data_IF_607659193541
#
_entry.id   IF_607659193541
#
_cell.length_a   1.000
_cell.length_b   1.000
_cell.length_c   1.000
_cell.angle_alpha   90.00
_cell.angle_beta   90.00
_cell.angle_gamma   90.00
#
_symmetry.space_group_name_H-M   'P 1'
#
loop_
_entity.id
_entity.type
_entity.pdbx_description
1 polymer ?
#
# COMPACT_ATOMS: atom_id res chain seq x y z
N UNK A 1 26.33 -28.56 1.41
CA UNK A 1 26.24 -26.66 1.62
C UNK A 1 25.63 -26.71 -0.13
N UNK A 2 24.67 -26.95 0.02
CA UNK A 2 23.79 -26.56 -1.44
C UNK A 2 23.17 -25.35 -1.45
N UNK A 3 23.93 -24.83 -2.68
CA UNK A 3 23.75 -23.34 -3.09
C UNK A 3 21.79 -23.21 -3.51
N UNK A 4 20.84 -22.58 -2.47
CA UNK A 4 19.82 -22.35 -2.69
C UNK A 4 19.87 -21.03 -3.47
N UNK A 5 20.52 -20.98 -4.79
CA UNK A 5 19.86 -19.89 -5.81
C UNK A 5 18.67 -19.70 -5.31
N UNK A 6 18.45 -18.20 -5.26
CA UNK A 6 17.10 -17.46 -5.00
C UNK A 6 16.63 -17.56 -6.05
N UNK A 7 15.17 -18.86 -5.95
CA UNK A 7 14.50 -19.30 -7.30
C UNK A 7 13.60 -18.54 -6.90
N UNK A 8 12.76 -17.68 -7.53
CA UNK A 8 11.88 -16.24 -7.95
C UNK A 8 10.93 -17.05 -7.61
N UNK A 9 10.92 -18.41 -7.89
CA UNK A 9 9.19 -19.13 -7.57
C UNK A 9 9.31 -19.75 -6.59
N UNK A 10 10.37 -19.23 -5.52
CA UNK A 10 10.54 -20.04 -4.05
C UNK A 10 8.82 -19.29 -3.45
N UNK A 11 8.37 -20.18 -2.75
CA UNK A 11 6.48 -20.19 -2.36
C UNK A 11 6.42 -18.91 -1.55
N UNK A 12 7.58 -17.89 -1.17
CA UNK A 12 6.92 -16.90 -0.45
C UNK A 12 7.53 -15.71 -1.11
N UNK A 13 8.13 -15.61 -1.93
CA UNK A 13 8.31 -14.83 -3.28
C UNK A 13 7.05 -14.88 -4.45
N UNK A 14 6.31 -15.87 -4.54
CA UNK A 14 5.50 -15.94 -5.43
C UNK A 14 3.68 -15.31 -4.36
N UNK A 15 4.15 -15.17 -2.75
CA UNK A 15 2.88 -14.71 -2.44
C UNK A 15 3.09 -13.08 -2.49
N UNK A 16 3.86 -13.06 -2.23
CA UNK A 16 4.72 -11.10 -2.27
C UNK A 16 4.51 -10.44 -3.63
N UNK A 17 4.64 -11.30 -4.80
CA UNK A 17 4.45 -11.01 -6.36
C UNK A 17 2.71 -11.23 -6.85
N UNK A 18 2.04 -11.86 -6.06
CA UNK A 18 0.75 -12.32 -5.88
C UNK A 18 -0.28 -10.78 -5.10
N UNK A 19 0.52 -10.51 -4.04
CA UNK A 19 -0.10 -9.76 -3.49
C UNK A 19 0.03 -8.13 -4.11
N UNK A 20 1.13 -8.40 -4.89
CA UNK A 20 1.46 -6.65 -5.66
C UNK A 20 0.35 -6.90 -6.74
N UNK A 21 0.01 -8.01 -7.88
CA UNK A 21 -1.32 -8.36 -8.21
C UNK A 21 -2.68 -8.04 -7.83
N UNK A 22 -2.34 -8.54 -6.91
CA UNK A 22 -4.09 -8.63 -5.93
C UNK A 22 -4.15 -6.94 -5.59
N UNK A 23 -3.13 -6.54 -5.01
CA UNK A 23 -3.78 -4.98 -4.91
C UNK A 23 -4.09 -4.46 -6.03
N UNK A 24 -2.72 -4.43 -7.18
CA UNK A 24 -3.10 -3.23 -8.80
C UNK A 24 -4.55 -3.67 -8.99
N UNK A 25 -4.79 -5.08 -9.47
CA UNK A 25 -6.56 -5.43 -10.12
C UNK A 25 -7.64 -5.00 -8.81
N UNK A 26 -7.27 -4.91 -7.49
CA UNK A 26 -8.00 -4.42 -6.87
C UNK A 26 -8.37 -2.51 -6.82
N UNK A 27 -6.95 -2.19 -6.93
CA UNK A 27 -7.10 -0.56 -7.04
C UNK A 27 -7.75 -0.11 -8.46
N UNK A 28 -7.34 -1.03 -9.44
CA UNK A 28 -7.73 -0.56 -11.00
C UNK A 28 -9.58 -0.69 -11.10
N UNK A 29 -10.35 -1.82 -10.80
CA UNK A 29 -10.79 -2.23 -10.82
C UNK A 29 -12.05 -1.08 -10.04
N UNK A 30 -11.57 -0.63 -8.54
CA UNK A 30 -11.87 0.63 -8.01
C UNK A 30 -12.17 1.93 -8.61
N UNK A 31 -11.14 1.97 -9.00
CA UNK A 31 -10.91 3.08 -10.39
C UNK A 31 -11.55 3.20 -11.35
N UNK A 32 -11.74 2.29 -12.15
CA UNK A 32 -12.69 1.69 -13.22
C UNK A 32 -14.26 2.46 -12.80
N UNK A 33 -14.44 1.83 -11.56
CA UNK A 33 -15.77 1.83 -10.96
C UNK A 33 -16.32 3.70 -10.65
N UNK A 34 -15.14 4.18 -10.23
CA UNK A 34 -15.22 5.58 -10.13
C UNK A 34 -15.43 6.29 -11.06
N UNK A 35 -14.95 5.98 -11.52
CA UNK A 35 -14.69 7.10 -13.28
C UNK A 35 -15.93 7.01 -13.94
N UNK A 36 -16.37 5.62 -13.79
CA UNK A 36 -18.21 5.54 -14.30
C UNK A 36 -18.85 6.21 -13.60
N UNK A 37 -18.86 6.72 -12.82
CA UNK A 37 -19.69 6.97 -11.84
C UNK A 37 -19.07 8.58 -12.42
N UNK A 38 -18.21 9.07 -12.69
CA UNK A 38 -17.79 10.04 -12.51
C UNK A 38 -17.25 11.04 -11.87
N UNK A 39 -16.61 10.22 -10.75
CA UNK A 39 -16.15 11.04 -9.56
C UNK A 39 -14.44 10.93 -10.22
N UNK A 40 -13.59 12.08 -10.05
CA UNK A 40 -12.58 11.82 -10.08
C UNK A 40 -11.37 11.28 -9.58
N UNK A 41 -12.06 11.02 -8.05
CA UNK A 41 -11.19 10.16 -7.34
C UNK A 41 -10.50 8.56 -7.89
N UNK A 42 -11.53 8.67 -9.09
CA UNK A 42 -10.82 7.11 -9.48
C UNK A 42 -9.77 7.06 -10.46
N UNK A 43 -9.28 8.30 -10.90
CA UNK A 43 -7.77 8.55 -11.03
C UNK A 43 -6.53 7.91 -10.29
N UNK A 44 -6.67 8.34 -9.08
CA UNK A 44 -6.01 8.46 -7.44
C UNK A 44 -5.73 6.59 -7.99
N UNK A 45 -7.00 6.16 -7.78
CA UNK A 45 -7.13 4.69 -7.85
C UNK A 45 -6.18 3.98 -8.88
N UNK A 46 -6.38 4.34 -10.00
CA UNK A 46 -5.83 4.11 -11.77
C UNK A 46 -3.98 4.45 -11.40
N UNK A 47 -3.60 5.40 -10.65
CA UNK A 47 -2.43 5.84 -10.34
C UNK A 47 -1.97 4.85 -9.34
N UNK A 48 -2.55 4.35 -8.42
CA UNK A 48 -1.97 3.23 -7.43
C UNK A 48 -1.70 1.96 -8.22
N UNK A 49 -2.65 1.80 -8.95
CA UNK A 49 -2.90 0.28 -9.67
C UNK A 49 -1.58 0.29 -10.31
N UNK A 50 -1.42 1.34 -11.32
CA UNK A 50 0.33 1.11 -11.69
C UNK A 50 1.38 1.22 -11.17
N UNK A 51 0.91 2.06 -10.03
CA UNK A 51 2.40 1.95 -8.92
C UNK A 51 2.51 0.38 -8.63
N UNK A 52 1.34 -0.08 -8.34
CA UNK A 52 1.51 -1.81 -7.75
C UNK A 52 2.00 -2.79 -9.17
N UNK A 53 1.51 -2.71 -10.08
CA UNK A 53 2.18 -3.14 -11.38
C UNK A 53 3.68 -2.63 -11.51
N UNK A 54 4.20 -1.22 -11.60
CA UNK A 54 5.01 -1.18 -11.86
C UNK A 54 6.29 -1.44 -10.56
N UNK A 55 5.98 -1.78 -9.34
CA UNK A 55 6.86 -2.35 -7.46
C UNK A 55 7.08 -3.92 -8.52
N UNK A 56 5.44 -4.13 -8.91
CA UNK A 56 5.37 -5.97 -9.03
C UNK A 56 6.74 -6.48 -10.00
N UNK A 57 6.27 -5.44 -11.29
CA UNK A 57 7.74 -5.83 -12.66
C UNK A 57 8.78 -5.36 -12.12
N UNK A 58 9.47 -4.55 -11.80
CA UNK A 58 10.89 -3.99 -10.86
C UNK A 58 11.16 -4.96 -9.57
N UNK A 59 10.17 -5.63 -8.95
CA UNK A 59 10.49 -7.01 -8.22
C UNK A 59 10.58 -8.06 -9.08
N UNK A 60 9.81 -8.17 -10.17
CA UNK A 60 10.23 -9.52 -10.93
C UNK A 60 11.11 -9.21 -12.39
N UNK A 61 11.75 -8.15 -12.27
CA UNK A 61 12.90 -8.04 -13.19
C UNK A 61 14.63 -8.32 -12.15
N UNK A 62 14.23 -7.70 -10.95
CA UNK A 62 14.58 -7.80 -9.99
C UNK A 62 15.23 -9.45 -9.42
N UNK A 63 14.52 -10.18 -9.43
CA UNK A 63 14.43 -11.27 -9.17
C UNK A 63 15.51 -12.35 -10.01
N UNK A 64 15.81 -11.87 -11.19
CA UNK A 64 16.63 -12.66 -12.28
C UNK A 64 18.12 -11.89 -12.15
N UNK A 65 18.69 -11.43 -11.42
CA UNK A 65 19.82 -11.26 -11.71
C UNK A 65 20.50 -10.79 -9.96
N UNK A 66 21.87 -11.04 -9.54
CA UNK A 66 22.14 -11.51 -7.73
C UNK A 66 22.60 -10.46 -7.12
N UNK A 67 21.22 -9.73 -7.28
CA UNK A 67 20.76 -8.23 -5.88
C UNK A 67 20.46 -8.93 -5.04
N UNK A 68 21.17 -8.29 -4.16
CA UNK A 68 20.86 -8.21 -2.28
C UNK A 68 19.59 -7.77 -1.91
N UNK A 69 19.01 -7.69 -2.74
CA UNK A 69 17.00 -6.88 -2.90
C UNK A 69 16.33 -8.23 -2.32
N UNK A 70 17.23 -9.49 -3.27
CA UNK A 70 16.26 -10.76 -3.91
C UNK A 70 16.58 -11.56 -2.34
N UNK A 71 17.18 -11.63 -1.59
CA UNK A 71 18.09 -12.09 -0.86
C UNK A 71 17.10 -11.51 0.15
N UNK A 72 17.31 -10.05 0.63
CA UNK A 72 16.86 -9.28 1.66
C UNK A 72 15.38 -10.13 1.92
N UNK A 73 14.60 -10.25 0.89
CA UNK A 73 12.94 -10.15 0.44
C UNK A 73 12.19 -11.43 0.78
N UNK A 74 13.57 -12.48 0.66
CA UNK A 74 13.55 -14.08 0.55
C UNK A 74 13.40 -14.38 2.10
N UNK A 75 14.20 -13.47 2.97
CA UNK A 75 14.27 -13.72 4.48
C UNK A 75 13.55 -12.78 5.25
N UNK A 76 12.40 -11.88 4.34
CA UNK A 76 11.60 -10.92 4.62
C UNK A 76 9.88 -12.33 5.31
N UNK A 77 9.79 -12.18 6.45
CA UNK A 77 8.72 -12.42 7.18
C UNK A 77 7.67 -11.64 6.31
N UNK A 78 6.27 -12.24 6.29
CA UNK A 78 4.45 -11.72 5.39
C UNK A 78 4.77 -10.37 6.39
N UNK A 79 4.82 -10.74 7.28
CA UNK A 79 4.90 -9.39 8.79
C UNK A 79 6.17 -8.46 8.40
N UNK A 80 6.79 -8.56 8.14
CA UNK A 80 7.62 -7.66 7.53
C UNK A 80 7.74 -6.90 6.30
N UNK A 81 6.92 -7.83 5.30
CA UNK A 81 6.61 -7.27 4.22
C UNK A 81 5.71 -6.33 4.21
N UNK A 82 4.25 -6.33 4.94
CA UNK A 82 3.03 -5.51 5.77
C UNK A 82 3.80 -4.16 5.71
N UNK A 83 4.90 -4.37 6.90
CA UNK A 83 5.42 -3.04 7.34
C UNK A 83 6.76 -2.73 6.20
N UNK A 84 7.16 -3.21 5.74
CA UNK A 84 8.25 -2.48 4.34
C UNK A 84 7.55 -1.96 3.02
N UNK A 85 6.72 -2.59 2.40
CA UNK A 85 5.80 -2.20 1.60
C UNK A 85 4.41 -1.57 1.63
N UNK A 86 3.63 -2.44 2.60
CA UNK A 86 2.26 -2.22 2.63
C UNK A 86 2.17 -0.74 3.45
N UNK A 87 2.67 -0.84 4.43
CA UNK A 87 2.54 0.43 4.90
C UNK A 87 3.15 1.78 4.67
N UNK A 88 4.47 2.51 3.64
CA UNK A 88 4.30 3.18 2.74
C UNK A 88 3.39 3.62 2.30
N UNK A 89 2.74 2.06 1.52
CA UNK A 89 1.62 2.51 0.30
C UNK A 89 0.57 3.13 0.48
N UNK A 90 -0.18 2.80 2.19
CA UNK A 90 -1.04 3.27 2.37
C UNK A 90 -0.77 4.59 3.10
N UNK A 91 1.09 4.90 3.64
CA UNK A 91 0.86 6.67 4.25
C UNK A 91 0.73 7.14 3.17
N UNK A 92 0.94 6.93 1.59
CA UNK A 92 0.75 7.77 0.18
C UNK A 92 -0.68 7.39 0.10
N UNK A 93 -0.86 6.72 0.50
CA UNK A 93 -2.30 6.96 0.15
C UNK A 93 -3.12 7.84 0.19
N UNK A 94 -3.17 8.07 2.00
CA UNK A 94 -3.66 8.75 2.85
C UNK A 94 -3.14 10.79 2.62
N UNK A 95 -1.88 10.87 2.22
CA UNK A 95 -1.49 11.90 2.20
C UNK A 95 -1.97 12.50 0.31
N UNK A 96 -2.00 11.36 -0.35
CA UNK A 96 -2.42 11.78 -1.82
C UNK A 96 -4.18 12.00 -2.00
N UNK A 97 -4.90 11.42 -1.02
CA UNK A 97 -6.14 11.43 -1.03
C UNK A 97 -6.36 12.82 -0.55
N UNK A 98 -6.03 12.86 0.92
CA UNK A 98 -5.80 13.79 1.67
C UNK A 98 -5.88 15.12 0.73
N UNK A 99 -4.32 15.74 0.29
CA UNK A 99 -4.39 16.53 -0.80
C UNK A 99 -5.24 17.03 -2.14
N UNK A 100 -5.62 15.87 -2.57
CA UNK A 100 -6.78 15.90 -3.48
C UNK A 100 -8.26 16.30 -2.57
N UNK A 101 -8.52 15.98 -1.81
CA UNK A 101 -9.43 16.69 -0.98
C UNK A 101 -9.55 17.98 -0.56
N UNK A 102 -8.57 17.87 -0.20
CA UNK A 102 -8.34 19.58 -0.19
C UNK A 102 -8.65 20.71 -1.23
N UNK A 103 -8.14 19.70 -2.13
CA UNK A 103 -7.69 20.95 -3.35
C UNK A 103 -9.41 20.93 -4.13
N UNK A 104 -10.44 19.36 -3.63
CA UNK A 104 -11.78 19.81 -4.33
C UNK A 104 -12.47 20.01 -3.09
N UNK A 105 -12.14 21.09 -2.36
CA UNK A 105 -12.83 21.74 -1.28
C UNK A 105 -13.23 20.98 -0.55
N UNK A 106 -13.21 19.86 -0.68
CA UNK A 106 -13.60 18.86 1.34
C UNK A 106 -12.68 18.77 1.76
N UNK A 107 -12.19 20.23 2.30
CA UNK A 107 -11.12 20.54 3.60
C UNK A 107 -11.44 19.44 4.60
N UNK A 108 -12.43 19.49 5.62
CA UNK A 108 -12.14 18.99 6.63
C UNK A 108 -11.57 17.01 6.29
N UNK A 109 -12.25 16.43 5.36
CA UNK A 109 -12.03 15.09 5.06
C UNK A 109 -10.46 15.14 4.42
N UNK A 110 -10.11 16.10 3.93
CA UNK A 110 -8.53 16.48 3.42
C UNK A 110 -7.36 16.95 4.37
N UNK A 111 -7.92 17.11 5.56
CA UNK A 111 -6.99 17.73 6.72
C UNK A 111 -6.98 15.85 7.71
N UNK A 112 -8.21 15.37 7.77
CA UNK A 112 -7.86 13.99 8.54
C UNK A 112 -7.21 13.07 7.83
N UNK A 113 -7.29 12.70 6.43
CA UNK A 113 -6.50 11.49 6.01
C UNK A 113 -5.13 12.35 5.97
N UNK A 114 -4.75 13.44 5.46
CA UNK A 114 -3.46 14.11 5.52
C UNK A 114 -2.81 13.72 6.87
N UNK A 115 -3.71 14.24 8.09
CA UNK A 115 -3.65 14.03 9.46
C UNK A 115 -3.17 12.16 10.30
N UNK A 116 -3.92 11.46 9.61
CA UNK A 116 -3.56 9.91 9.76
C UNK A 116 -2.17 9.81 8.91
N UNK A 117 -1.82 9.99 7.56
CA UNK A 117 -0.77 9.57 6.92
C UNK A 117 0.53 9.69 7.71
N UNK A 118 0.09 11.40 8.14
CA UNK A 118 1.03 12.00 9.47
C UNK A 118 1.68 11.00 10.07
N UNK A 119 0.36 10.87 11.01
CA UNK A 119 0.56 10.70 12.33
C UNK A 119 1.12 8.74 12.55
N UNK A 120 0.70 8.46 11.10
CA UNK A 120 1.42 6.45 10.90
C UNK A 120 2.64 6.66 10.59
N UNK A 121 3.43 8.17 9.46
CA UNK A 121 4.68 7.97 10.04
C UNK A 121 5.00 8.34 10.32
N UNK A 122 4.28 9.19 11.87
CA UNK A 122 5.47 9.40 12.79
C UNK A 122 5.52 8.18 13.85
N UNK A 123 4.34 7.25 13.68
CA UNK A 123 4.16 6.26 14.64
C UNK A 123 5.43 5.44 14.45
N UNK A 124 4.95 4.60 12.92
CA UNK A 124 5.85 4.09 12.68
C UNK A 124 7.57 4.61 12.72
N UNK A 125 7.82 5.52 12.89
CA UNK A 125 9.30 6.13 12.60
C UNK A 125 9.51 6.15 14.40
N UNK A 126 8.80 6.59 15.36
CA UNK A 126 9.28 6.25 16.58
C UNK A 126 9.46 4.98 17.45
N UNK A 127 8.36 4.00 16.31
CA UNK A 127 8.50 2.72 16.76
C UNK A 127 10.36 1.55 16.06
N UNK A 128 10.48 2.46 14.99
CA UNK A 128 11.81 2.39 14.49
C UNK A 128 12.17 1.14 13.58
N UNK A 129 13.40 0.66 14.06
CA UNK A 129 13.25 -1.39 13.51
C UNK A 129 13.02 -1.98 14.83
N UNK A 130 13.63 -1.49 15.83
CA UNK A 130 13.83 -2.41 16.97
C UNK A 130 13.13 -3.20 17.38
N UNK A 131 10.97 -2.18 17.19
CA UNK A 131 10.05 -2.79 17.51
C UNK A 131 9.91 -4.04 16.81
N UNK A 132 9.04 -5.42 17.18
CA UNK A 132 8.38 -6.19 16.70
C UNK A 132 7.46 -5.85 15.73
N UNK A 133 7.42 -6.40 14.64
CA UNK A 133 6.26 -6.22 13.33
C UNK A 133 5.25 -6.90 14.29
N UNK A 134 4.98 -7.34 15.38
CA UNK A 134 3.72 -7.89 15.59
C UNK A 134 2.86 -6.10 16.46
N UNK A 135 3.20 -5.25 16.63
CA UNK A 135 3.00 -4.53 17.25
C UNK A 135 2.51 -3.29 15.98
N UNK A 136 3.49 -3.27 15.05
CA UNK A 136 3.42 -2.01 13.69
C UNK A 136 2.29 -2.45 13.04
N UNK A 137 1.96 -4.40 13.11
CA UNK A 137 1.49 -4.91 11.86
C UNK A 137 -0.36 -4.23 12.21
N UNK A 138 -0.79 -4.58 14.02
CA UNK A 138 -2.57 -3.81 14.13
C UNK A 138 -2.35 -2.29 13.52
N UNK A 139 -1.32 -1.24 13.89
CA UNK A 139 -1.24 0.03 13.42
C UNK A 139 -1.80 0.39 12.18
N UNK A 140 -0.89 -0.67 11.44
CA UNK A 140 -1.30 -0.87 9.72
C UNK A 140 -2.74 -1.09 9.49
N UNK A 141 -3.18 -2.26 9.98
CA UNK A 141 -4.60 -2.46 9.83
C UNK A 141 -5.62 -1.70 10.63
N UNK A 142 -5.63 -1.16 11.51
CA UNK A 142 -6.83 -0.27 12.24
C UNK A 142 -6.41 1.29 11.27
N UNK A 143 -5.40 1.32 10.95
CA UNK A 143 -5.16 2.45 9.57
C UNK A 143 -6.02 2.16 8.83
N UNK A 144 -5.89 0.64 7.94
CA UNK A 144 -6.45 0.29 6.95
C UNK A 144 -8.53 0.12 6.84
N UNK A 145 -8.61 -0.44 7.99
CA UNK A 145 -10.09 -0.22 8.63
C UNK A 145 -10.70 0.94 8.30
N UNK A 146 -9.93 2.13 9.15
CA UNK A 146 -10.38 3.82 9.35
C UNK A 146 -10.48 4.31 8.00
N UNK A 147 -9.36 4.05 6.62
CA UNK A 147 -9.38 4.76 5.37
C UNK A 147 -10.97 4.02 4.75
N UNK A 148 -10.90 2.63 5.04
CA UNK A 148 -12.35 2.01 4.45
C UNK A 148 -13.46 2.72 4.87
N UNK A 149 -13.77 3.14 6.34
CA UNK A 149 -14.58 4.00 6.97
C UNK A 149 -14.98 5.09 6.25
N UNK A 150 -13.77 5.88 6.48
CA UNK A 150 -13.97 7.36 5.79
C UNK A 150 -14.38 7.24 4.51
N UNK A 151 -13.73 6.39 3.69
CA UNK A 151 -14.23 6.42 2.37
C UNK A 151 -16.01 5.56 1.95
N UNK A 152 -16.26 4.46 2.92
CA UNK A 152 -17.74 4.40 3.02
C UNK A 152 -18.69 5.63 3.55
N UNK A 153 -18.29 6.52 4.38
CA UNK A 153 -18.96 7.57 5.44
C UNK A 153 -19.03 8.52 4.06
N UNK A 154 -18.24 8.95 3.88
CA UNK A 154 -18.24 9.95 2.06
C UNK A 154 -19.19 9.40 1.37
N UNK A 155 -19.18 8.05 1.00
CA UNK A 155 -20.17 7.82 0.07
C UNK A 155 -22.04 8.44 0.15
N UNK A 156 -22.04 8.23 1.63
CA UNK A 156 -23.69 8.20 2.23
C UNK A 156 -24.12 9.51 2.33
N UNK A 157 -23.07 10.84 2.21
CA UNK A 157 -23.43 12.20 2.33
C UNK A 157 -23.36 12.71 0.96
N UNK A 158 -23.72 12.01 0.05
CA UNK A 158 -23.38 12.47 -1.25
C UNK A 158 -24.49 12.12 -2.00
N UNK A 159 -25.37 11.59 -1.86
CA UNK A 159 -26.58 10.53 -1.96
C UNK A 159 -27.39 11.47 -1.83
#
# INVERSE_FOLDING_TARGET
MEILIGNPLGGKVCYYLAGLIAAALFFAMTGIKELKIKRFEGIIYLALSVFFIFAHVLFFISSGAEYQILSYISHLSITGWMVALFAPALIFLYLLFGLFNCVSLRISEGIIKIFIGVAMMTILYSLGVGWPDLIKIPLILISLIVWFGIELSAVEETS
#
